data_IF_293361873654
#
_entry.id   IF_293361873654
#
_cell.length_a   1.000
_cell.length_b   1.000
_cell.length_c   1.000
_cell.angle_alpha   90.00
_cell.angle_beta   90.00
_cell.angle_gamma   90.00
#
_symmetry.space_group_name_H-M   'P 1'
#
loop_
_entity.id
_entity.type
_entity.pdbx_description
1 polymer ?
#
# COMPACT_ATOMS: atom_id res chain seq x y z
N UNK A 1 9.57 -12.85 13.86
CA UNK A 1 8.67 -12.38 12.81
C UNK A 1 8.42 -10.87 13.19
N UNK A 2 8.75 -10.30 11.90
CA UNK A 2 8.97 -8.55 11.96
C UNK A 2 7.58 -8.36 12.79
N UNK A 3 7.56 -7.15 13.58
CA UNK A 3 6.34 -6.67 14.03
C UNK A 3 5.24 -6.67 13.26
N UNK A 4 4.09 -6.77 14.25
CA UNK A 4 2.57 -6.57 13.47
C UNK A 4 2.52 -5.01 13.26
N UNK A 5 3.39 -3.94 12.08
CA UNK A 5 3.09 -3.04 12.37
C UNK A 5 2.17 -3.23 10.51
N UNK A 6 1.74 -1.57 10.51
CA UNK A 6 0.82 -1.52 9.54
C UNK A 6 1.94 -1.11 8.46
N UNK A 7 2.39 -1.88 7.32
CA UNK A 7 2.91 -1.63 6.00
C UNK A 7 2.63 -0.35 5.57
N UNK A 8 1.65 0.20 5.50
CA UNK A 8 1.12 1.55 5.17
C UNK A 8 0.56 2.36 6.06
N UNK A 9 0.70 4.19 5.89
CA UNK A 9 0.21 4.89 6.51
C UNK A 9 -1.74 5.55 6.19
N UNK A 10 -2.34 4.62 6.90
CA UNK A 10 -3.49 4.38 7.09
C UNK A 10 -4.46 6.02 6.55
N UNK A 11 -3.52 7.05 7.49
CA UNK A 11 -4.07 8.44 7.74
C UNK A 11 -3.95 9.16 6.53
N UNK A 12 -3.14 8.51 6.04
CA UNK A 12 -2.47 9.55 4.11
C UNK A 12 -3.17 8.87 3.34
N UNK A 13 -3.36 7.23 2.82
CA UNK A 13 -4.32 6.32 2.37
C UNK A 13 -5.57 6.53 2.51
N UNK A 14 -6.46 6.87 3.73
CA UNK A 14 -7.29 8.00 3.65
C UNK A 14 -8.10 8.85 3.04
N UNK A 15 -6.77 9.73 3.28
CA UNK A 15 -6.84 11.41 2.67
C UNK A 15 -6.89 11.30 1.14
N UNK A 16 -6.14 10.29 0.48
CA UNK A 16 -5.23 10.07 -0.71
C UNK A 16 -6.98 9.05 -1.66
N UNK A 17 -7.51 8.36 -0.95
CA UNK A 17 -8.75 7.85 -1.42
C UNK A 17 -9.78 8.53 -1.33
N UNK A 18 -10.39 9.30 -0.72
CA UNK A 18 -11.51 10.24 -0.61
C UNK A 18 -11.14 10.84 -1.95
N UNK A 19 -9.65 11.90 -1.87
CA UNK A 19 -9.84 12.86 -2.77
C UNK A 19 -9.61 12.56 -4.17
N UNK A 20 -8.72 11.12 -4.04
CA UNK A 20 -8.80 10.58 -5.49
C UNK A 20 -10.41 10.22 -5.83
N UNK A 21 -11.60 9.52 -5.46
CA UNK A 21 -12.78 9.36 -5.69
C UNK A 21 -13.35 10.65 -6.03
N UNK A 22 -13.21 11.94 -5.08
CA UNK A 22 -13.95 12.66 -5.65
C UNK A 22 -13.02 13.17 -6.96
N UNK A 23 -11.95 13.39 -7.34
CA UNK A 23 -11.46 14.09 -8.31
C UNK A 23 -11.62 12.98 -9.92
N UNK A 24 -11.78 11.78 -9.76
CA UNK A 24 -11.74 10.39 -10.90
C UNK A 24 -13.15 9.87 -11.06
N UNK A 25 -14.41 10.08 -9.89
CA UNK A 25 -15.60 9.16 -10.32
C UNK A 25 -16.74 10.54 -10.28
N UNK A 26 -16.87 11.05 -11.38
CA UNK A 26 -18.23 12.14 -11.13
C UNK A 26 -19.51 11.92 -10.70
N UNK A 27 -19.85 12.21 -9.61
CA UNK A 27 -21.04 11.45 -8.76
C UNK A 27 -20.65 11.03 -7.54
N UNK A 28 -19.58 10.26 -7.16
CA UNK A 28 -19.69 9.71 -6.08
C UNK A 28 -18.27 10.80 -5.33
N UNK A 29 -18.80 10.64 -4.09
CA UNK A 29 -18.67 11.52 -3.54
C UNK A 29 -18.36 10.89 -1.77
N UNK A 30 -17.53 9.82 -1.41
CA UNK A 30 -17.52 9.06 -0.23
C UNK A 30 -16.67 10.11 0.66
N UNK A 31 -17.32 10.15 2.14
CA UNK A 31 -16.54 10.34 2.61
C UNK A 31 -16.11 9.91 3.81
N UNK A 32 -15.78 8.43 3.68
CA UNK A 32 -15.43 7.70 4.76
C UNK A 32 -14.98 6.43 3.85
N UNK A 33 -13.33 6.18 4.57
CA UNK A 33 -13.04 4.93 4.20
C UNK A 33 -13.46 3.25 5.28
N UNK A 34 -13.50 2.56 5.06
CA UNK A 34 -13.93 1.22 5.34
C UNK A 34 -11.90 0.86 5.90
N UNK A 35 -12.36 0.22 7.15
CA UNK A 35 -11.23 -0.52 8.12
C UNK A 35 -10.91 -1.68 7.04
N UNK A 36 -11.79 -2.55 6.20
CA UNK A 36 -11.65 -3.50 5.28
C UNK A 36 -10.89 -3.01 4.41
N UNK A 37 -10.88 -1.87 3.55
CA UNK A 37 -10.48 -1.36 2.54
C UNK A 37 -9.06 -1.19 2.80
N UNK A 38 -8.84 -0.69 3.98
CA UNK A 38 -7.27 -0.57 4.51
C UNK A 38 -6.48 -1.33 4.54
N UNK A 39 -7.34 -2.55 5.58
CA UNK A 39 -6.40 -3.75 5.87
C UNK A 39 -6.05 -4.24 3.98
N UNK A 40 -6.91 -4.55 3.47
CA UNK A 40 -6.80 -5.43 2.29
C UNK A 40 -5.75 -4.62 1.11
N UNK A 41 -5.56 -3.15 1.61
CA UNK A 41 -4.25 -2.53 1.46
C UNK A 41 -3.01 -2.55 1.37
N UNK A 42 -3.47 -2.75 2.99
CA UNK A 42 -1.98 -3.35 3.50
C UNK A 42 -1.22 -4.45 3.22
N UNK A 43 -2.58 -5.43 2.79
CA UNK A 43 -2.06 -6.83 2.51
C UNK A 43 -1.57 -6.87 1.01
N UNK A 44 -1.79 -6.03 0.33
CA UNK A 44 -1.18 -5.93 -0.97
C UNK A 44 0.11 -5.25 -1.42
N UNK A 45 -0.19 -4.31 -0.13
CA UNK A 45 1.88 -3.95 -0.06
C UNK A 45 3.06 -4.58 0.70
N UNK A 46 2.06 -5.43 1.59
CA UNK A 46 3.19 -7.09 1.89
C UNK A 46 3.23 -7.67 0.93
N UNK A 47 2.33 -8.35 -0.12
CA UNK A 47 2.71 -9.29 -1.41
C UNK A 47 3.11 -8.17 -1.92
N UNK A 48 3.07 -7.50 -2.80
CA UNK A 48 4.23 -6.91 -3.12
C UNK A 48 5.78 -6.36 -3.04
N UNK A 49 5.92 -6.44 -1.77
CA UNK A 49 6.75 -6.09 -0.65
C UNK A 49 7.62 -7.80 -1.20
N UNK A 50 6.92 -8.72 -0.61
CA UNK A 50 7.47 -10.24 -0.55
C UNK A 50 8.06 -10.84 -1.57
N UNK A 51 7.16 -9.94 -3.04
CA UNK A 51 7.16 -10.50 -4.20
C UNK A 51 8.70 -9.84 -5.16
N UNK A 52 8.61 -8.27 -4.27
CA UNK A 52 9.98 -7.90 -4.82
C UNK A 52 11.40 -8.43 -4.52
N UNK A 53 11.10 -8.76 -3.22
CA UNK A 53 12.30 -9.10 -2.62
C UNK A 53 12.79 -10.63 -2.87
N UNK A 54 11.86 -11.92 -3.30
CA UNK A 54 11.78 -12.63 -3.98
C UNK A 54 12.54 -12.64 -5.56
N UNK A 55 12.44 -11.94 -6.30
CA UNK A 55 12.62 -11.30 -7.57
C UNK A 55 13.90 -11.22 -7.45
N UNK A 56 14.05 -10.43 -6.41
CA UNK A 56 15.70 -9.68 -6.15
C UNK A 56 16.83 -10.29 -6.60
N UNK A 57 17.33 -10.14 -7.37
CA UNK A 57 18.76 -10.52 -8.04
C UNK A 57 19.68 -10.22 -6.66
N UNK A 58 19.94 -10.58 -5.63
CA UNK A 58 20.82 -10.11 -4.48
C UNK A 58 22.23 -9.71 -5.13
N UNK A 59 22.51 -8.42 -5.20
CA UNK A 59 23.84 -7.49 -5.06
C UNK A 59 24.53 -7.58 -3.68
N UNK A 60 25.57 -8.19 -3.15
CA UNK A 60 25.37 -8.41 -1.70
C UNK A 60 24.69 -8.31 -0.84
N UNK A 61 24.97 -7.54 0.23
CA UNK A 61 23.53 -7.56 1.49
C UNK A 61 22.39 -6.27 1.44
N UNK A 62 22.91 -5.87 0.01
CA UNK A 62 21.72 -4.93 0.03
C UNK A 62 20.27 -5.25 -0.86
N UNK A 63 19.13 -4.97 -1.14
CA UNK A 63 17.95 -4.82 -1.87
C UNK A 63 18.31 -3.76 -2.69
N UNK A 64 18.60 -4.02 -3.85
CA UNK A 64 18.80 -2.72 -4.82
C UNK A 64 17.99 -3.19 -5.93
N UNK A 65 17.00 -2.46 -6.71
CA UNK A 65 16.37 -2.31 -7.88
C UNK A 65 17.55 -2.29 -8.56
N UNK A 66 18.37 -3.23 -9.97
CA UNK A 66 19.19 -2.95 -11.00
C UNK A 66 18.56 -2.56 -11.97
N UNK A 67 18.20 -1.27 -11.99
CA UNK A 67 17.43 -0.67 -13.06
C UNK A 67 18.33 -0.20 -14.09
#
# INVERSE_FOLDING_TARGET
MASNGNFINRAQCKKFALRWAQENRRGWDPERVSKQFLDDLDTKVRMAIQSAIKRHPSVGKTIKDLT
#
